data_IF_335524780430
#
_entry.id   IF_335524780430
#
_cell.length_a   1.000
_cell.length_b   1.000
_cell.length_c   1.000
_cell.angle_alpha   90.00
_cell.angle_beta   90.00
_cell.angle_gamma   90.00
#
_symmetry.space_group_name_H-M   'P 1'
#
loop_
_entity.id
_entity.type
_entity.pdbx_description
1 polymer ?
#
# COMPACT_ATOMS: atom_id res chain seq x y z
N UNK A 1 -31.19 -22.55 3.38
CA UNK A 1 -30.70 -21.62 3.43
C UNK A 1 -28.99 -22.57 2.77
N UNK A 2 -28.55 -22.40 1.48
CA UNK A 2 -27.12 -22.96 0.71
C UNK A 2 -26.12 -21.72 1.45
N UNK A 3 -25.52 -22.28 2.53
CA UNK A 3 -24.04 -21.76 3.06
C UNK A 3 -23.32 -22.20 1.63
N UNK A 4 -23.50 -21.47 0.83
CA UNK A 4 -22.15 -21.62 -0.42
C UNK A 4 -21.17 -20.45 -0.05
N UNK A 5 -20.19 -21.56 0.33
CA UNK A 5 -18.53 -20.51 0.78
C UNK A 5 -18.36 -19.98 -0.94
N UNK A 6 -18.65 -18.48 -0.81
CA UNK A 6 -18.50 -17.99 -2.03
C UNK A 6 -16.91 -17.77 -1.74
N UNK A 7 -16.14 -18.75 -2.02
CA UNK A 7 -14.45 -18.34 -1.79
C UNK A 7 -14.64 -17.44 -2.83
N UNK A 8 -14.54 -15.95 -2.80
CA UNK A 8 -13.59 -14.86 -3.05
C UNK A 8 -12.47 -15.23 -2.84
N UNK A 9 -11.48 -15.97 -3.00
CA UNK A 9 -10.18 -15.86 -3.01
C UNK A 9 -9.91 -13.86 -2.78
N UNK A 10 -9.03 -13.81 -1.65
CA UNK A 10 -8.86 -12.73 -1.77
C UNK A 10 -7.88 -12.35 -2.87
N UNK A 11 -8.21 -11.24 -3.55
CA UNK A 11 -7.74 -11.06 -5.23
C UNK A 11 -6.09 -10.63 -4.46
N UNK A 12 -5.04 -11.83 -4.88
CA UNK A 12 -3.43 -10.99 -4.89
C UNK A 12 -3.94 -9.77 -5.12
N UNK A 13 -3.39 -9.00 -4.57
CA UNK A 13 -3.35 -7.49 -5.18
C UNK A 13 -2.12 -7.64 -6.40
N UNK A 14 -2.46 -6.89 -7.23
CA UNK A 14 -1.17 -6.55 -8.29
C UNK A 14 -1.92 -5.10 -8.92
N UNK A 15 -0.99 -4.17 -8.54
CA UNK A 15 -1.19 -3.31 -8.16
C UNK A 15 -1.01 -2.31 -9.91
N UNK A 16 0.32 -2.80 -10.65
CA UNK A 16 0.36 -2.54 -12.01
C UNK A 16 -0.01 -3.49 -12.69
N UNK A 17 -0.74 -4.56 -12.52
CA UNK A 17 -0.96 -5.92 -13.37
C UNK A 17 -0.19 -6.36 -14.33
N UNK A 18 0.85 -6.75 -13.70
CA UNK A 18 2.07 -7.18 -14.32
C UNK A 18 2.23 -8.69 -14.40
N UNK A 19 1.28 -8.94 -13.52
CA UNK A 19 0.94 -10.90 -12.75
C UNK A 19 1.50 -10.94 -11.92
N UNK A 20 2.19 -9.90 -11.60
CA UNK A 20 3.17 -10.55 -9.70
C UNK A 20 2.37 -9.85 -9.09
N UNK A 21 2.58 -10.65 -8.05
CA UNK A 21 1.15 -10.06 -6.32
C UNK A 21 2.32 -8.84 -5.95
N UNK A 22 1.76 -7.93 -5.21
CA UNK A 22 2.65 -6.60 -4.87
C UNK A 22 3.35 -7.22 -3.69
N UNK A 23 2.55 -8.32 -2.55
CA UNK A 23 4.15 -8.87 -1.84
C UNK A 23 5.55 -9.24 -2.55
N UNK A 24 5.55 -10.01 -3.80
CA UNK A 24 6.64 -10.12 -4.66
C UNK A 24 7.30 -9.33 -5.31
N UNK A 25 6.51 -8.06 -5.80
CA UNK A 25 6.94 -6.91 -7.03
C UNK A 25 7.79 -6.27 -5.53
N UNK A 26 8.97 -5.58 -6.38
CA UNK A 26 9.68 -4.75 -5.78
C UNK A 26 9.54 -3.39 -5.63
N UNK A 27 8.55 -2.79 -6.95
CA UNK A 27 8.16 -1.65 -7.48
C UNK A 27 6.84 -1.97 -7.68
N UNK A 28 5.63 -2.02 -7.41
CA UNK A 28 4.37 -2.52 -7.37
C UNK A 28 3.68 -1.79 -7.50
N UNK A 29 3.98 -0.38 -8.13
CA UNK A 29 3.17 0.58 -9.17
C UNK A 29 4.20 0.95 -10.29
N UNK A 30 4.84 0.27 -10.50
CA UNK A 30 5.93 0.46 -11.26
C UNK A 30 6.60 2.03 -12.23
N UNK A 31 6.92 2.41 -11.62
CA UNK A 31 6.76 4.18 -11.11
C UNK A 31 8.25 4.29 -11.05
N UNK A 32 9.02 3.24 -10.61
CA UNK A 32 10.52 3.41 -10.63
C UNK A 32 11.25 3.79 -9.55
N UNK A 33 10.65 3.72 -8.72
CA UNK A 33 10.84 3.57 -7.21
C UNK A 33 10.23 2.25 -6.33
N UNK A 34 11.41 1.61 -5.48
CA UNK A 34 11.49 -0.10 -5.13
C UNK A 34 10.10 0.58 -3.71
N UNK A 35 9.48 -0.67 -3.50
CA UNK A 35 8.24 -0.45 -2.01
C UNK A 35 9.16 0.09 -0.90
N UNK A 36 10.27 -0.79 -0.76
CA UNK A 36 11.32 -0.77 0.34
C UNK A 36 11.94 1.09 0.85
N UNK A 37 11.72 1.79 -0.50
CA UNK A 37 11.75 3.13 -0.11
C UNK A 37 10.70 3.75 0.00
N UNK A 38 9.29 3.31 -0.58
CA UNK A 38 7.75 3.85 -0.37
C UNK A 38 6.86 4.10 0.86
N UNK A 39 7.29 2.44 0.83
CA UNK A 39 6.31 2.52 2.61
C UNK A 39 4.84 2.85 2.26
N UNK A 40 4.14 3.21 1.09
CA UNK A 40 3.07 4.20 0.90
C UNK A 40 2.45 3.73 -0.59
N UNK A 41 1.13 3.45 -1.66
CA UNK A 41 1.48 3.15 -2.57
C UNK A 41 1.65 4.66 -3.08
N UNK A 42 1.77 4.94 -4.39
CA UNK A 42 2.80 6.23 -5.30
C UNK A 42 0.51 7.23 -5.23
N UNK A 43 -0.26 6.24 -5.17
CA UNK A 43 -1.75 6.98 -5.16
C UNK A 43 -2.47 7.85 -3.67
N UNK A 44 -1.73 7.56 -2.84
CA UNK A 44 -1.54 7.80 -1.36
C UNK A 44 -0.31 8.37 -0.55
N UNK A 45 0.60 8.30 -1.40
CA UNK A 45 2.00 9.22 -1.28
C UNK A 45 1.74 10.97 -0.90
N UNK A 46 1.38 11.01 0.66
CA UNK A 46 1.66 12.74 0.63
C UNK A 46 2.98 12.61 1.56
N UNK A 47 3.98 13.88 0.71
CA UNK A 47 4.92 13.82 1.21
C UNK A 47 4.63 14.28 2.98
N UNK A 48 6.33 13.75 3.95
CA UNK A 48 5.80 13.75 5.15
C UNK A 48 6.22 15.20 5.54
N UNK A 49 5.71 16.21 6.58
CA UNK A 49 5.37 17.33 6.50
C UNK A 49 6.94 17.79 7.84
N UNK A 50 7.13 16.56 8.16
CA UNK A 50 8.36 16.93 9.56
C UNK A 50 7.71 17.63 10.59
N UNK A 51 6.34 17.41 10.64
CA UNK A 51 5.99 17.76 12.29
C UNK A 51 5.41 16.55 12.46
N UNK A 52 4.92 16.05 14.41
CA UNK A 52 4.70 15.19 14.85
C UNK A 52 4.08 15.89 15.77
N UNK A 53 2.85 16.71 15.84
CA UNK A 53 2.44 17.55 16.58
C UNK A 53 1.95 16.75 18.16
N UNK A 54 1.48 15.50 17.96
CA UNK A 54 1.07 15.04 19.19
C UNK A 54 2.35 13.85 19.85
N UNK A 55 3.39 13.72 19.33
CA UNK A 55 4.56 13.29 19.66
C UNK A 55 4.54 11.36 19.98
N UNK A 56 3.20 11.17 18.59
CA UNK A 56 3.48 9.45 18.84
C UNK A 56 4.45 9.16 17.66
N UNK A 57 4.87 9.84 17.19
CA UNK A 57 6.19 9.30 16.15
C UNK A 57 5.71 9.18 15.07
N UNK A 58 4.13 9.40 14.97
CA UNK A 58 3.79 9.70 13.21
C UNK A 58 3.48 11.23 12.56
N UNK A 59 4.05 10.77 11.66
CA UNK A 59 4.01 12.51 10.70
C UNK A 59 2.81 13.33 10.81
N UNK A 60 2.41 14.33 11.12
CA UNK A 60 1.16 15.08 10.67
C UNK A 60 -0.02 14.61 9.70
N UNK A 61 1.16 14.86 8.79
CA UNK A 61 0.93 14.16 6.93
C UNK A 61 0.04 12.97 7.21
N UNK A 62 0.29 12.36 7.54
CA UNK A 62 -0.46 10.58 7.61
C UNK A 62 -0.95 10.35 9.44
N UNK A 63 -0.93 11.33 10.14
CA UNK A 63 -1.83 11.13 11.42
C UNK A 63 -3.16 11.81 11.07
N UNK A 64 -4.44 11.60 12.16
CA UNK A 64 -5.78 12.44 12.01
C UNK A 64 -6.42 13.11 12.48
#
# INVERSE_FOLDING_TARGET
MDDRVTTHPLSVPDSDGDGKADYLDIDSDDDGVTDTIEGQSTNGFISPTGQDTDGDGVDDAYDV
#
